data_IF_981419206248
#
_entry.id   IF_981419206248
#
_cell.length_a   1.000
_cell.length_b   1.000
_cell.length_c   1.000
_cell.angle_alpha   90.00
_cell.angle_beta   90.00
_cell.angle_gamma   90.00
#
_symmetry.space_group_name_H-M   'P 1'
#
loop_
_entity.id
_entity.type
_entity.pdbx_description
1 polymer ?
#
# COMPACT_ATOMS: atom_id res chain seq x y z
N UNK A 1 -6.08 -19.39 7.69
CA UNK A 1 -4.73 -18.54 7.20
C UNK A 1 -4.87 -17.22 7.12
N UNK A 2 -4.17 -16.68 7.61
CA UNK A 2 -4.40 -15.17 8.22
C UNK A 2 -3.96 -13.94 7.27
N UNK A 3 -4.58 -13.03 6.96
CA UNK A 3 -4.94 -12.00 6.10
C UNK A 3 -2.83 -11.35 6.19
N UNK A 4 -2.64 -11.16 7.19
CA UNK A 4 -0.90 -10.47 7.46
C UNK A 4 -0.37 -12.00 6.76
N UNK A 5 -0.33 -13.04 6.96
CA UNK A 5 0.80 -13.83 6.33
C UNK A 5 0.49 -13.74 4.80
N UNK A 6 -0.47 -13.98 4.22
CA UNK A 6 -0.64 -14.13 2.90
C UNK A 6 -0.03 -12.99 2.73
N UNK A 7 -0.46 -11.56 2.71
CA UNK A 7 -0.11 -10.46 2.44
C UNK A 7 1.78 -10.40 2.33
N UNK A 8 2.80 -11.15 3.65
CA UNK A 8 3.86 -11.03 3.08
C UNK A 8 4.40 -12.36 2.17
N UNK A 9 3.85 -13.11 1.93
CA UNK A 9 4.49 -13.66 1.04
C UNK A 9 4.25 -13.37 -0.55
N UNK A 10 3.03 -12.44 -0.55
CA UNK A 10 2.54 -12.03 -2.05
C UNK A 10 3.40 -10.73 -2.23
N UNK A 11 4.29 -10.23 -1.01
CA UNK A 11 4.83 -9.03 -1.64
C UNK A 11 6.68 -9.48 -0.90
N UNK A 12 6.98 -9.88 -0.20
CA UNK A 12 8.12 -10.50 0.27
C UNK A 12 9.57 -10.15 -0.48
N UNK A 13 9.29 -10.95 -1.45
CA UNK A 13 10.18 -10.63 -2.66
C UNK A 13 9.85 -9.29 -3.79
N UNK A 14 9.56 -9.87 -4.94
CA UNK A 14 9.69 -8.74 -5.70
C UNK A 14 9.02 -7.14 -5.30
N UNK A 15 8.11 -7.42 -4.86
CA UNK A 15 7.06 -6.22 -4.38
C UNK A 15 8.15 -5.34 -3.93
N UNK A 16 8.03 -5.67 -2.76
CA UNK A 16 8.89 -5.42 -1.39
C UNK A 16 10.51 -4.22 -2.52
N UNK A 17 10.96 -5.25 -3.09
CA UNK A 17 12.38 -4.59 -3.82
C UNK A 17 11.88 -3.68 -4.89
N UNK A 18 10.79 -3.20 -5.21
CA UNK A 18 10.89 -2.35 -6.04
C UNK A 18 10.59 -0.95 -5.40
N UNK A 19 9.82 -1.23 -3.80
CA UNK A 19 9.64 -0.33 -2.85
C UNK A 19 10.81 -0.13 -2.28
N UNK A 20 12.05 -0.57 -2.09
CA UNK A 20 13.35 -0.30 -1.51
C UNK A 20 13.76 0.26 -2.41
N UNK A 21 13.85 -0.15 -3.29
CA UNK A 21 14.32 0.70 -4.95
C UNK A 21 14.04 2.03 -4.99
N UNK A 22 12.86 2.41 -4.89
CA UNK A 22 11.93 3.53 -5.01
C UNK A 22 12.45 4.35 -3.63
N UNK A 23 12.85 3.69 -2.58
CA UNK A 23 13.10 4.41 -1.15
C UNK A 23 14.66 4.64 -1.32
N UNK A 24 15.17 3.90 -1.67
CA UNK A 24 16.64 4.48 -2.08
C UNK A 24 16.50 6.15 -2.84
N UNK A 25 16.02 5.98 -4.12
CA UNK A 25 15.82 6.59 -5.41
C UNK A 25 15.90 8.11 -4.36
N UNK A 26 14.30 7.77 -3.72
CA UNK A 26 14.85 9.11 -2.82
C UNK A 26 15.13 9.55 -1.48
N UNK A 27 16.33 8.84 -1.26
CA UNK A 27 16.39 9.09 0.30
C UNK A 27 15.57 8.87 1.48
N UNK A 28 14.82 8.60 1.24
CA UNK A 28 13.65 8.08 2.70
C UNK A 28 12.91 9.21 2.22
N UNK A 29 12.67 10.09 1.43
CA UNK A 29 12.01 11.15 1.46
C UNK A 29 10.73 10.81 1.30
N UNK A 30 9.49 10.39 2.45
CA UNK A 30 8.37 10.28 1.98
C UNK A 30 7.25 10.75 1.07
N UNK A 31 7.96 12.24 1.33
CA UNK A 31 6.83 13.12 0.20
C UNK A 31 6.80 13.27 -1.14
N UNK A 32 8.34 12.83 -1.55
CA UNK A 32 8.86 12.86 -2.76
C UNK A 32 8.37 11.46 -3.24
N UNK A 33 8.38 10.49 -2.33
CA UNK A 33 8.03 8.88 -2.45
C UNK A 33 6.48 8.88 -3.75
N UNK A 34 5.80 9.74 -2.32
CA UNK A 34 4.54 9.84 -2.67
C UNK A 34 3.50 10.91 -3.91
N UNK A 35 4.51 11.68 -3.90
CA UNK A 35 4.44 12.61 -5.03
C UNK A 35 4.96 12.19 -6.39
N UNK A 36 6.39 11.52 -6.32
CA UNK A 36 7.05 11.77 -7.46
C UNK A 36 7.40 9.78 -7.81
N UNK A 37 7.28 9.16 -6.91
CA UNK A 37 7.66 7.67 -7.17
C UNK A 37 6.66 6.84 -6.67
N UNK A 38 5.70 7.68 -6.16
CA UNK A 38 4.15 6.26 -6.54
C UNK A 38 3.64 7.00 -8.00
N UNK A 39 4.04 7.10 -8.91
CA UNK A 39 2.95 7.78 -10.10
C UNK A 39 3.39 6.90 -11.08
N UNK A 40 2.11 5.56 -11.01
CA UNK A 40 2.30 4.45 -12.25
C UNK A 40 1.03 4.35 -12.72
N UNK A 41 0.75 3.90 -14.28
CA UNK A 41 -0.09 3.34 -14.74
C UNK A 41 -1.29 2.51 -13.62
N UNK A 42 -0.84 1.97 -12.53
CA UNK A 42 -1.49 1.38 -11.85
C UNK A 42 -2.20 1.87 -10.34
N UNK A 43 -1.19 2.43 -10.28
CA UNK A 43 -0.98 2.96 -9.01
C UNK A 43 -0.15 4.51 -8.80
N UNK A 44 -1.44 5.67 -8.01
CA UNK A 44 -0.76 6.92 -7.27
C UNK A 44 -0.85 6.93 -5.92
N UNK A 45 -0.02 7.74 -5.46
CA UNK A 45 0.68 8.33 -4.29
C UNK A 45 -0.15 9.99 -4.32
N UNK A 46 -0.31 9.98 -3.02
CA UNK A 46 -0.60 11.70 -2.73
C UNK A 46 -0.08 11.90 -1.02
N UNK A 47 0.11 13.28 -1.22
CA UNK A 47 0.89 13.83 0.16
C UNK A 47 -0.31 14.73 0.85
N UNK A 48 -0.75 14.19 1.63
CA UNK A 48 -2.28 14.97 2.41
C UNK A 48 -1.90 15.67 3.56
N UNK A 49 -0.57 15.47 4.51
CA UNK A 49 0.03 16.15 5.11
C UNK A 49 1.05 15.86 5.15
N UNK A 50 2.14 16.71 4.59
CA UNK A 50 3.63 16.67 4.56
C UNK A 50 4.44 16.08 5.94
N UNK A 51 4.63 15.14 5.76
CA UNK A 51 5.79 14.18 6.83
C UNK A 51 4.93 13.27 7.87
N UNK A 52 3.56 13.21 7.23
CA UNK A 52 2.91 12.88 7.98
C UNK A 52 1.47 11.55 7.41
N UNK A 53 1.28 12.36 6.51
CA UNK A 53 -0.21 11.82 6.00
C UNK A 53 -0.08 11.75 4.72
N UNK A 54 -0.37 10.29 4.24
CA UNK A 54 -0.26 10.02 2.63
C UNK A 54 -1.43 8.81 2.58
N UNK A 55 -1.79 9.15 1.17
CA UNK A 55 -2.80 8.57 0.64
C UNK A 55 -1.76 7.01 -0.61
N UNK A 56 -2.12 6.37 -0.80
CA UNK A 56 -2.02 4.81 -1.76
C UNK A 56 -3.36 4.79 -2.72
N UNK A 57 -3.27 4.88 -3.68
CA UNK A 57 -4.94 4.04 -4.53
C UNK A 57 -4.38 3.36 -5.80
N UNK A 58 -4.49 2.41 -5.60
CA UNK A 58 -4.47 1.42 -6.72
C UNK A 58 -5.86 1.74 -7.80
N UNK A 59 -5.27 1.76 -8.75
CA UNK A 59 -6.53 2.38 -10.33
C UNK A 59 -7.58 1.01 -10.75
N UNK A 60 -6.96 -0.38 -10.42
CA UNK A 60 -7.54 -1.35 -10.71
C UNK A 60 -7.26 -2.30 -9.62
N UNK A 61 -7.84 -3.44 -9.51
CA UNK A 61 -7.62 -4.92 -8.23
C UNK A 61 -6.53 -5.36 -8.85
N UNK A 62 -5.33 -5.47 -8.60
CA UNK A 62 -3.88 -6.47 -9.08
C UNK A 62 -4.28 -7.95 -8.28
N UNK A 63 -4.99 -7.81 -7.37
CA UNK A 63 -4.96 -9.20 -6.89
C UNK A 63 -5.26 -10.49 -7.83
N UNK A 64 -4.07 -11.40 -7.84
CA UNK A 64 -4.55 -13.16 -8.80
C UNK A 64 -5.86 -13.71 -8.28
N UNK A 65 -6.39 -13.65 -7.40
CA UNK A 65 -7.59 -14.54 -6.41
C UNK A 65 -8.71 -13.88 -6.75
N UNK A 66 -8.64 -12.32 -6.84
CA UNK A 66 -9.75 -11.37 -7.11
C UNK A 66 -9.75 -11.59 -8.54
N UNK A 67 -8.99 -11.45 -9.84
CA UNK A 67 -8.54 -11.39 -11.14
C UNK A 67 -9.36 -12.67 -11.62
N UNK A 68 -9.03 -13.86 -11.13
CA UNK A 68 -9.62 -15.22 -11.19
C UNK A 68 -10.77 -15.40 -10.80
N UNK A 69 -11.37 -14.60 -9.92
CA UNK A 69 -12.75 -15.27 -9.46
C UNK A 69 -13.19 -15.79 -7.81
N UNK A 70 -11.91 -16.05 -7.58
CA UNK A 70 -11.63 -17.23 -6.08
C UNK A 70 -11.87 -15.76 -4.99
N UNK A 71 -12.33 -14.92 -5.36
CA UNK A 71 -12.46 -13.66 -3.85
C UNK A 71 -13.17 -12.56 -4.75
N UNK A 72 -14.18 -12.25 -4.02
CA UNK A 72 -14.99 -11.11 -4.67
C UNK A 72 -15.36 -10.15 -3.43
N UNK A 73 -14.97 -10.88 -2.19
CA UNK A 73 -15.57 -10.16 -0.57
C UNK A 73 -14.97 -9.29 -0.56
N UNK A 74 -15.35 -7.91 -0.43
CA UNK A 74 -14.52 -6.50 0.69
C UNK A 74 -13.54 -6.73 1.45
N UNK A 75 -14.02 -7.35 2.12
CA UNK A 75 -12.57 -8.10 3.33
C UNK A 75 -11.43 -8.56 3.18
N UNK A 76 -11.52 -9.12 1.73
CA UNK A 76 -10.22 -9.72 1.18
C UNK A 76 -9.02 -7.85 1.06
N UNK A 77 -9.74 -6.83 1.23
CA UNK A 77 -8.66 -5.71 1.16
C UNK A 77 -7.69 -5.35 2.06
N UNK A 78 -8.54 -6.73 2.96
CA UNK A 78 -7.74 -6.50 4.29
C UNK A 78 -5.86 -7.04 4.17
N UNK A 79 -5.54 -7.35 3.32
CA UNK A 79 -4.81 -8.17 2.18
C UNK A 79 -4.08 -6.94 2.16
N UNK A 80 -4.56 -6.38 0.70
CA UNK A 80 -3.70 -5.20 0.56
C UNK A 80 -2.86 -4.27 1.92
N UNK A 81 -3.63 -4.14 2.52
CA UNK A 81 -3.85 -3.66 4.25
C UNK A 81 -2.18 -3.70 4.40
N UNK A 82 -2.31 -5.01 4.85
CA UNK A 82 -1.34 -5.93 5.54
C UNK A 82 -0.42 -5.71 4.40
N UNK A 83 -0.42 -5.90 3.38
CA UNK A 83 1.01 -5.70 2.65
C UNK A 83 1.74 -4.37 2.44
N UNK A 84 0.85 -3.07 2.55
CA UNK A 84 1.00 -2.02 2.85
C UNK A 84 2.24 -1.84 3.92
N UNK A 85 1.26 -2.24 5.03
CA UNK A 85 1.92 -2.04 6.81
C UNK A 85 3.19 -2.83 6.91
N UNK A 86 3.53 -4.29 5.86
CA UNK A 86 5.00 -4.80 6.03
C UNK A 86 6.08 -4.03 5.40
N UNK A 87 5.49 -3.87 4.07
CA UNK A 87 6.87 -3.06 3.34
C UNK A 87 6.78 -1.57 4.21
N UNK A 88 6.01 -0.97 4.44
CA UNK A 88 6.34 0.41 5.27
C UNK A 88 7.43 0.01 6.44
N UNK A 89 7.24 -1.25 6.95
CA UNK A 89 8.03 -1.85 8.16
C UNK A 89 9.39 -2.20 7.85
N UNK A 90 9.59 -2.69 6.60
CA UNK A 90 10.57 -2.98 5.86
C UNK A 90 11.63 -1.61 5.62
N UNK A 91 10.65 -0.74 5.01
CA UNK A 91 11.55 0.59 4.46
C UNK A 91 11.79 0.99 5.70
N UNK A 92 11.21 1.34 6.86
CA UNK A 92 11.49 2.40 8.03
C UNK A 92 11.00 1.72 9.16
N UNK A 93 11.52 0.50 9.62
CA UNK A 93 11.27 -0.32 10.89
C UNK A 93 11.35 0.51 12.03
N UNK A 94 11.81 1.88 12.37
CA UNK A 94 11.56 2.64 13.94
C UNK A 94 10.61 3.31 13.74
N UNK A 95 9.69 3.37 12.93
CA UNK A 95 8.67 4.20 12.63
C UNK A 95 7.33 3.54 12.45
N UNK A 96 6.18 3.97 13.47
CA UNK A 96 4.96 3.15 13.34
C UNK A 96 4.41 3.60 12.46
N UNK A 97 3.21 2.97 11.60
CA UNK A 97 2.45 3.40 10.64
C UNK A 97 0.90 3.04 10.62
N UNK A 98 -0.19 3.54 10.63
CA UNK A 98 -1.33 3.17 10.80
C UNK A 98 -1.66 2.66 9.46
N UNK A 99 -2.43 2.11 8.68
CA UNK A 99 -3.20 2.10 7.34
C UNK A 99 -4.42 2.19 7.40
N UNK A 100 -5.52 2.73 6.52
CA UNK A 100 -7.01 2.87 6.63
C UNK A 100 -7.05 2.08 5.36
N UNK A 101 -8.54 1.32 5.31
CA UNK A 101 -9.21 1.26 4.14
C UNK A 101 -10.25 2.41 3.65
N UNK A 102 -9.58 3.51 3.06
CA UNK A 102 -11.15 4.65 2.40
C UNK A 102 -12.07 3.94 1.74
N UNK A 103 -11.42 3.71 0.38
CA UNK A 103 -12.48 2.86 -0.56
C UNK A 103 -11.68 1.44 -1.18
N UNK A 104 -12.85 0.88 -1.81
CA UNK A 104 -12.37 -0.30 -2.56
C UNK A 104 -13.14 -0.49 -3.98
N UNK A 105 -12.45 -1.29 -4.67
CA UNK A 105 -13.27 -1.60 -5.92
C UNK A 105 -14.25 -2.78 -5.77
N UNK A 106 -13.76 -3.54 -5.07
CA UNK A 106 -14.79 -4.63 -4.07
C UNK A 106 -16.19 -4.14 -3.60
N UNK A 107 -16.30 -2.97 -3.38
CA UNK A 107 -17.08 -2.15 -2.48
C UNK A 107 -18.22 -1.02 -3.75
N UNK A 108 -17.22 -1.44 -4.83
CA UNK A 108 -17.86 -0.45 -5.59
C UNK A 108 -17.51 0.70 -6.29
N UNK A 109 -16.32 0.92 -5.54
CA UNK A 109 -15.69 2.52 -6.25
C UNK A 109 -14.95 2.38 -7.52
N UNK A 110 -14.31 3.45 -7.62
CA UNK A 110 -13.36 3.42 -9.46
C UNK A 110 -12.24 2.48 -9.21
N UNK A 111 -11.60 3.21 -7.85
CA UNK A 111 -10.58 2.36 -7.16
C UNK A 111 -10.02 2.46 -5.44
N UNK A 112 -9.24 1.41 -5.26
CA UNK A 112 -8.76 1.33 -4.67
C UNK A 112 -7.95 2.41 -3.40
N UNK A 113 -8.44 3.11 -2.13
CA UNK A 113 -7.18 4.28 -1.66
C UNK A 113 -7.38 3.64 0.03
N UNK A 114 -6.06 3.93 0.21
CA UNK A 114 -5.49 3.48 1.61
C UNK A 114 -4.65 4.96 1.95
N UNK A 115 -5.99 5.40 3.64
CA UNK A 115 -5.04 6.37 4.25
C UNK A 115 -3.86 5.89 4.96
N UNK A 116 -2.40 6.33 4.97
CA UNK A 116 -1.17 6.17 5.44
C UNK A 116 -0.63 7.19 6.37
N UNK A 117 -0.69 6.87 7.59
CA UNK A 117 -0.33 8.20 8.60
C UNK A 117 0.52 7.27 9.82
N UNK A 118 1.62 8.51 9.70
CA UNK A 118 2.94 8.11 10.48
C UNK A 118 2.18 7.84 11.85
N UNK A 119 2.75 7.53 13.19
CA UNK A 119 1.84 7.58 14.26
C UNK A 119 3.32 8.20 14.75
N UNK A 120 2.99 9.47 15.15
CA UNK A 120 3.72 9.79 16.55
C UNK A 120 3.43 9.48 17.80
N UNK A 121 4.85 9.53 18.35
CA UNK A 121 4.51 9.05 20.09
C UNK A 121 3.92 10.51 20.74
#
# INVERSE_FOLDING_TARGET
>A
MCYREEAIECVKDHVLQIHKQIYAKYEGNFDRIYTEGYNSKSYTGRVIEPGKVYELSYLECSCPKVKCGLRNHPQQCECSRQSILYILSQLEPDSQFDVRIENTILRGSDRCTFRIMRVSE
#
